data_IF_252691382857
#
_entry.id   IF_252691382857
#
_cell.length_a   1.000
_cell.length_b   1.000
_cell.length_c   1.000
_cell.angle_alpha   90.00
_cell.angle_beta   90.00
_cell.angle_gamma   90.00
#
_symmetry.space_group_name_H-M   'P 1'
#
loop_
_entity.id
_entity.type
_entity.pdbx_description
1 polymer ?
#
# COMPACT_ATOMS: atom_id res chain seq x y z
N UNK A 1 12.43 2.87 -5.08
CA UNK A 1 12.79 1.70 -5.71
C UNK A 1 10.88 1.24 -6.08
N UNK A 2 10.56 1.02 -5.31
CA UNK A 2 9.56 0.37 -5.99
C UNK A 2 8.21 1.21 -6.82
N UNK A 3 8.15 2.38 -6.32
CA UNK A 3 7.50 3.43 -7.41
C UNK A 3 7.92 3.75 -8.96
N UNK A 4 9.55 3.38 -9.26
CA UNK A 4 9.68 3.33 -10.47
C UNK A 4 9.85 2.41 -11.42
N UNK A 5 9.34 0.75 -11.00
CA UNK A 5 9.28 -0.20 -11.87
C UNK A 5 7.66 -0.20 -12.33
N UNK A 6 6.90 0.67 -11.82
CA UNK A 6 5.21 0.14 -11.70
C UNK A 6 4.82 1.13 -12.99
N UNK A 7 5.30 2.31 -13.47
CA UNK A 7 4.83 3.20 -14.65
C UNK A 7 6.08 4.18 -15.02
N UNK A 8 6.68 3.73 -15.61
CA UNK A 8 7.70 5.27 -16.51
C UNK A 8 6.78 6.36 -17.04
N UNK A 9 5.38 6.31 -17.22
CA UNK A 9 4.86 7.75 -17.28
C UNK A 9 3.87 8.58 -16.29
N UNK A 10 4.23 7.72 -15.11
CA UNK A 10 4.15 8.86 -13.70
C UNK A 10 4.66 9.96 -13.34
N UNK A 11 4.43 10.94 -14.04
CA UNK A 11 5.08 12.54 -13.84
C UNK A 11 4.72 12.96 -12.80
N UNK A 12 5.17 12.77 -11.45
CA UNK A 12 5.33 13.47 -10.64
C UNK A 12 5.34 14.87 -10.35
N UNK A 13 5.67 15.72 -11.28
CA UNK A 13 6.02 17.15 -11.60
C UNK A 13 4.71 17.57 -12.34
N UNK A 14 3.38 16.67 -12.12
CA UNK A 14 1.92 17.21 -12.98
C UNK A 14 1.04 17.07 -11.92
N UNK A 15 1.49 16.88 -10.68
CA UNK A 15 0.67 16.72 -9.55
C UNK A 15 -0.46 18.04 -9.35
N UNK A 16 -1.76 17.99 -9.37
CA UNK A 16 -2.75 19.15 -8.63
C UNK A 16 -2.03 19.72 -7.82
N UNK A 17 -2.20 21.26 -7.76
CA UNK A 17 -2.01 22.01 -7.01
C UNK A 17 -2.08 22.17 -5.19
N UNK A 18 -3.22 20.98 -4.94
CA UNK A 18 -3.25 20.63 -3.81
C UNK A 18 -2.69 19.26 -2.93
N UNK A 19 -1.91 18.86 -3.99
CA UNK A 19 -1.08 17.41 -3.29
C UNK A 19 -0.22 17.92 -2.95
N UNK A 20 0.17 17.43 -1.51
CA UNK A 20 1.40 17.02 -0.87
C UNK A 20 2.19 16.05 -1.02
N UNK A 21 2.98 15.84 -2.42
CA UNK A 21 4.00 14.97 -2.99
C UNK A 21 4.67 14.10 -1.49
N UNK A 22 5.24 14.69 -0.66
CA UNK A 22 5.79 14.28 0.33
C UNK A 22 4.60 13.41 1.59
N UNK A 23 3.73 13.31 1.39
CA UNK A 23 2.70 13.13 2.23
C UNK A 23 2.32 11.60 1.62
N UNK A 24 2.00 10.45 2.73
CA UNK A 24 1.63 9.17 2.58
C UNK A 24 0.45 8.83 3.38
N UNK A 25 -0.28 8.11 2.84
CA UNK A 25 -1.08 7.79 4.40
C UNK A 25 -1.22 6.14 3.78
N UNK A 26 -1.50 5.44 5.13
CA UNK A 26 -1.90 4.04 5.53
C UNK A 26 -2.74 3.36 6.33
N UNK A 27 -3.68 2.99 5.58
CA UNK A 27 -4.82 1.86 5.71
C UNK A 27 -5.06 1.28 6.07
N UNK A 28 -5.51 0.41 7.73
CA UNK A 28 -4.98 -0.97 8.00
C UNK A 28 -3.61 -1.09 8.82
N UNK A 29 -3.61 -0.74 10.46
CA UNK A 29 -2.27 -0.46 10.75
C UNK A 29 -1.72 -2.34 11.57
N UNK A 30 -2.62 -3.12 10.74
CA UNK A 30 -2.24 -4.43 11.27
C UNK A 30 -0.76 -5.09 10.87
N UNK A 31 -0.11 -6.38 10.72
CA UNK A 31 1.30 -6.20 10.24
C UNK A 31 1.77 -5.89 9.09
N UNK A 32 0.84 -5.75 7.91
CA UNK A 32 1.44 -5.44 6.85
C UNK A 32 1.25 -3.90 7.28
N UNK A 33 0.37 -2.93 7.54
CA UNK A 33 0.24 -1.89 7.26
C UNK A 33 1.42 -1.13 8.27
N UNK A 34 1.67 -1.87 9.64
CA UNK A 34 2.34 -1.29 10.74
C UNK A 34 3.87 -1.08 9.95
N UNK A 35 4.06 -2.56 9.80
CA UNK A 35 5.82 -2.59 8.69
C UNK A 35 5.73 -2.12 7.31
N UNK A 36 4.60 -2.07 6.55
CA UNK A 36 5.40 -1.03 5.28
C UNK A 36 5.35 1.19 6.10
N UNK A 37 4.46 0.97 6.86
CA UNK A 37 4.68 2.41 7.96
C UNK A 37 6.01 2.93 8.17
N UNK A 38 6.54 1.64 9.17
CA UNK A 38 8.19 1.56 9.78
C UNK A 38 8.81 1.54 7.87
N UNK A 39 8.77 0.55 7.56
CA UNK A 39 9.51 1.07 6.13
C UNK A 39 9.68 2.60 5.32
N UNK A 40 8.46 2.74 5.47
CA UNK A 40 8.31 4.27 4.57
C UNK A 40 9.12 5.26 5.59
N UNK A 41 9.21 5.43 6.73
CA UNK A 41 9.61 5.99 7.35
C UNK A 41 11.17 5.66 7.70
N UNK A 42 11.63 4.72 7.62
CA UNK A 42 12.95 4.61 7.04
C UNK A 42 13.37 4.59 5.81
N UNK A 43 12.65 4.72 4.74
CA UNK A 43 13.22 5.05 3.42
C UNK A 43 13.46 6.98 3.21
N UNK A 44 12.75 7.71 4.10
CA UNK A 44 12.88 9.00 4.27
C UNK A 44 12.23 9.78 2.74
N UNK A 45 10.99 8.72 2.15
CA UNK A 45 10.36 9.41 1.26
C UNK A 45 9.85 10.36 1.28
N UNK A 46 8.96 10.27 2.24
CA UNK A 46 7.83 11.06 2.87
C UNK A 46 8.10 12.05 3.49
N UNK A 47 7.61 12.91 4.04
CA UNK A 47 7.71 14.31 5.42
C UNK A 47 6.68 14.06 6.32
N UNK A 48 5.70 13.32 5.62
CA UNK A 48 4.48 13.38 6.60
C UNK A 48 4.04 12.05 6.11
N UNK A 49 3.50 10.94 7.27
CA UNK A 49 2.25 10.24 7.11
C UNK A 49 1.27 10.11 8.59
N UNK A 50 0.00 9.17 7.39
CA UNK A 50 -1.30 9.85 8.67
C UNK A 50 -1.50 7.78 8.41
N UNK A 51 -1.36 7.42 9.56
CA UNK A 51 -2.49 6.18 10.10
C UNK A 51 -3.61 6.50 10.44
N UNK A 52 -4.14 5.18 9.82
CA UNK A 52 -5.85 5.16 9.58
C UNK A 52 -6.03 3.74 10.30
N UNK A 53 -7.20 3.75 11.23
CA UNK A 53 -7.39 1.70 11.54
C UNK A 53 -8.98 2.10 11.98
N UNK A 54 -9.72 0.96 11.75
CA UNK A 54 -11.16 1.30 12.46
C UNK A 54 -10.92 0.85 13.91
N UNK A 55 -9.99 0.76 14.42
CA UNK A 55 -9.70 0.46 15.91
C UNK A 55 -8.38 1.72 15.69
N UNK A 56 -9.10 2.97 16.70
CA UNK A 56 -8.43 4.10 16.10
C UNK A 56 -6.91 3.97 17.78
N UNK A 57 -7.26 3.12 18.57
CA UNK A 57 -6.28 2.91 19.75
C UNK A 57 -5.17 2.14 19.56
N UNK A 58 -5.49 1.61 18.37
CA UNK A 58 -4.20 0.69 17.29
C UNK A 58 -3.78 1.67 16.47
N UNK A 59 -4.60 2.26 15.41
CA UNK A 59 -3.91 3.42 14.92
C UNK A 59 -2.85 4.29 16.14
N UNK A 60 -3.27 4.96 16.84
CA UNK A 60 -2.57 5.83 17.43
C UNK A 60 -1.47 5.20 18.28
N UNK A 61 -1.14 4.00 18.81
CA UNK A 61 -0.08 3.39 19.42
C UNK A 61 0.87 2.86 18.37
N UNK A 62 0.60 2.12 17.10
CA UNK A 62 1.28 2.13 15.73
C UNK A 62 2.35 4.06 15.73
N UNK A 63 1.16 4.74 15.36
CA UNK A 63 1.98 5.98 15.25
C UNK A 63 3.30 6.54 16.20
N UNK A 64 2.86 6.38 17.61
CA UNK A 64 3.34 6.48 18.23
C UNK A 64 4.58 5.37 18.48
N UNK A 65 4.46 4.58 18.33
CA UNK A 65 5.70 3.34 18.09
C UNK A 65 6.55 3.72 17.33
N UNK A 66 6.37 3.81 15.50
CA UNK A 66 6.96 4.11 14.77
C UNK A 66 7.82 5.53 15.07
N UNK A 67 6.96 6.53 15.55
CA UNK A 67 7.75 7.86 15.57
C UNK A 67 8.57 8.03 16.82
N UNK A 68 8.73 7.13 17.87
CA UNK A 68 9.84 7.17 18.72
C UNK A 68 10.78 6.58 17.87
N UNK A 69 11.40 5.62 16.86
CA UNK A 69 12.13 5.47 15.76
C UNK A 69 12.65 7.04 15.15
N UNK A 70 12.39 7.82 15.00
CA UNK A 70 12.51 9.68 14.16
C UNK A 70 13.19 10.07 14.88
N UNK A 71 14.44 9.96 16.00
CA UNK A 71 15.60 10.24 16.25
C UNK A 71 17.01 9.22 15.69
N UNK A 72 16.28 8.48 14.94
CA UNK A 72 17.49 7.83 13.98
C UNK A 72 17.54 7.50 12.87
N UNK A 73 16.11 8.40 12.41
CA UNK A 73 16.21 8.46 11.19
C UNK A 73 15.47 10.01 9.91
N UNK A 74 15.18 9.74 8.85
CA UNK A 74 14.83 11.24 8.53
C UNK A 74 13.73 11.83 8.84
N UNK A 75 13.82 13.37 9.47
CA UNK A 75 12.32 14.07 9.85
C UNK A 75 11.60 13.54 9.23
N UNK A 76 10.45 13.27 9.79
CA UNK A 76 8.70 13.28 9.26
C UNK A 76 7.87 13.24 10.57
N UNK A 77 6.24 13.59 10.09
CA UNK A 77 5.17 14.07 10.79
C UNK A 77 4.77 12.77 10.98
N UNK A 78 4.30 11.87 11.91
CA UNK A 78 3.70 10.92 11.48
C UNK A 78 2.67 11.09 12.64
N UNK A 79 1.20 10.71 12.23
CA UNK A 79 0.44 11.04 13.18
C UNK A 79 -0.96 9.95 12.92
N UNK A 80 -1.47 9.64 14.18
CA UNK A 80 -2.94 8.68 13.52
C UNK A 80 -4.14 9.65 13.27
N UNK A 81 -4.73 9.38 12.01
CA UNK A 81 -5.95 10.63 11.61
C UNK A 81 -7.58 9.81 11.44
N UNK A 82 -7.90 10.83 10.42
CA UNK A 82 -9.24 9.88 9.93
C UNK A 82 -8.93 10.16 8.36
N UNK A 83 -10.38 10.10 7.52
CA UNK A 83 -9.87 10.13 6.61
C UNK A 83 -10.16 11.81 6.02
N UNK A 84 -10.87 12.67 6.87
CA UNK A 84 -10.29 14.39 6.66
C UNK A 84 -8.84 14.45 6.14
N UNK A 85 -7.81 14.00 7.01
CA UNK A 85 -6.60 13.80 6.79
C UNK A 85 -5.48 13.60 5.94
N UNK A 86 -6.16 12.96 5.25
CA UNK A 86 -5.42 12.23 3.74
C UNK A 86 -5.80 12.90 2.77
N UNK A 87 -6.39 14.14 2.41
CA UNK A 87 -7.30 14.65 1.37
C UNK A 87 -6.38 15.05 0.19
N UNK A 88 -4.68 15.39 0.75
CA UNK A 88 -3.75 15.73 0.20
C UNK A 88 -2.50 15.27 0.25
N UNK A 89 -2.89 13.75 0.65
CA UNK A 89 -1.69 12.34 0.59
C UNK A 89 -1.58 12.29 -0.77
N UNK A 90 -0.62 12.21 -1.10
CA UNK A 90 0.21 11.83 -3.03
C UNK A 90 -0.36 9.96 -2.90
N UNK A 91 0.06 9.23 -2.11
CA UNK A 91 -0.24 7.80 -2.27
C UNK A 91 -1.06 7.63 -0.45
N UNK A 92 -2.57 7.50 -0.81
CA UNK A 92 -2.78 6.01 -0.10
C UNK A 92 -2.74 4.52 -0.09
N UNK A 93 -2.15 4.06 0.78
CA UNK A 93 -1.74 2.55 0.80
C UNK A 93 -2.26 2.20 1.77
N UNK A 94 -3.60 1.23 1.05
CA UNK A 94 -4.77 0.56 1.50
C UNK A 94 -4.39 -0.89 1.85
N UNK A 95 -3.82 -1.41 3.00
CA UNK A 95 -3.81 -2.71 3.48
C UNK A 95 -4.64 -3.36 4.73
N UNK A 96 -5.57 -3.05 4.84
CA UNK A 96 -7.10 -3.14 5.59
C UNK A 96 -7.61 -4.42 4.98
N UNK A 97 -7.41 -5.36 5.54
CA UNK A 97 -8.37 -6.47 5.09
C UNK A 97 -8.03 -7.35 6.29
N UNK A 98 -8.66 -8.40 6.03
CA UNK A 98 -8.72 -9.52 7.02
C UNK A 98 -7.96 -11.00 6.70
N UNK A 99 -7.43 -11.52 7.75
CA UNK A 99 -6.80 -12.71 6.89
C UNK A 99 -7.74 -13.44 6.81
N UNK A 100 -7.52 -15.24 6.15
CA UNK A 100 -8.31 -16.28 6.20
C UNK A 100 -7.90 -16.81 7.70
N UNK A 101 -9.24 -17.09 8.13
CA UNK A 101 -9.31 -18.17 9.61
C UNK A 101 -8.88 -19.90 8.69
N UNK A 102 -8.85 -20.62 9.89
CA UNK A 102 -8.55 -22.26 9.56
C UNK A 102 -10.60 -22.16 9.14
N UNK A 103 -10.49 -23.36 8.17
CA UNK A 103 -11.96 -23.26 7.41
C UNK A 103 -12.76 -22.50 7.31
N UNK A 104 -12.28 -21.55 6.39
CA UNK A 104 -12.64 -20.68 5.46
C UNK A 104 -11.90 -20.89 4.10
N UNK A 105 -13.15 -20.64 2.85
CA UNK A 105 -12.75 -21.01 1.65
C UNK A 105 -12.13 -19.38 1.11
N UNK A 106 -11.21 -19.75 -0.07
CA UNK A 106 -10.83 -18.18 -0.68
C UNK A 106 -12.35 -17.18 -1.24
N UNK A 107 -12.74 -18.18 -1.39
CA UNK A 107 -14.43 -17.01 -1.43
C UNK A 107 -14.75 -16.44 -0.90
N UNK A 108 -14.70 -16.91 0.73
CA UNK A 108 -15.43 -16.19 2.17
C UNK A 108 -14.22 -15.25 2.42
N UNK A 109 -13.09 -14.96 2.16
CA UNK A 109 -12.16 -14.00 2.16
C UNK A 109 -12.90 -13.00 1.54
N UNK A 110 -12.50 -13.54 -0.45
CA UNK A 110 -12.77 -12.40 -1.04
C UNK A 110 -14.04 -11.86 -0.10
N UNK A 111 -15.35 -12.28 -0.33
CA UNK A 111 -16.63 -11.57 0.14
C UNK A 111 -16.25 -10.58 1.60
N UNK A 112 -15.40 -11.31 2.74
CA UNK A 112 -15.09 -10.43 3.82
C UNK A 112 -14.88 -9.15 3.59
N UNK A 113 -13.49 -9.40 2.78
CA UNK A 113 -12.58 -8.39 2.10
C UNK A 113 -12.86 -7.19 0.95
N UNK A 114 -14.03 -7.79 0.25
CA UNK A 114 -14.63 -6.96 -0.39
C UNK A 114 -15.54 -5.54 0.24
N UNK A 115 -16.45 -6.47 1.33
CA UNK A 115 -17.35 -5.86 2.17
C UNK A 115 -16.57 -4.82 2.80
N UNK A 116 -15.03 -4.61 3.76
CA UNK A 116 -14.50 -3.57 3.96
C UNK A 116 -14.05 -2.68 2.85
N UNK A 117 -13.81 -3.34 1.81
CA UNK A 117 -13.45 -2.38 0.76
C UNK A 117 -14.74 -1.23 0.56
N UNK A 118 -15.78 -2.00 0.70
CA UNK A 118 -17.23 -1.32 0.33
C UNK A 118 -17.48 -0.22 1.62
N UNK A 119 -16.53 0.10 2.92
CA UNK A 119 -16.84 0.62 3.72
C UNK A 119 -15.57 1.73 3.47
N UNK A 120 -14.45 1.31 3.14
CA UNK A 120 -13.37 2.28 2.83
C UNK A 120 -12.83 2.70 1.90
N UNK A 121 -13.11 2.27 0.93
CA UNK A 121 -12.91 3.63 -0.44
C UNK A 121 -13.90 4.27 -1.11
N UNK A 122 -14.98 4.57 -0.89
CA UNK A 122 -16.34 5.46 -0.66
C UNK A 122 -15.28 6.43 0.27
N UNK A 123 -15.08 6.56 1.19
CA UNK A 123 -14.79 7.24 2.51
C UNK A 123 -13.65 8.09 1.96
N UNK A 124 -13.10 7.33 0.98
CA UNK A 124 -11.57 8.09 0.23
C UNK A 124 -12.46 9.32 -0.58
N UNK A 125 -13.23 8.12 -1.79
CA UNK A 125 -13.91 8.80 -3.07
C UNK A 125 -14.60 10.08 -2.42
N UNK A 126 -15.27 10.16 -1.40
CA UNK A 126 -16.21 11.02 -1.32
C UNK A 126 -15.65 12.66 -0.72
N UNK A 127 -14.14 12.59 -0.36
CA UNK A 127 -12.95 13.92 0.02
C UNK A 127 -12.19 13.93 -1.11
N UNK A 128 -12.51 13.45 -2.42
CA UNK A 128 -12.44 14.37 -3.74
C UNK A 128 -10.57 14.12 -3.50
N UNK A 129 -9.65 12.83 -2.50
CA UNK A 129 -8.63 13.01 -3.09
C UNK A 129 -8.17 12.45 -4.50
N UNK A 130 -7.16 13.18 -4.59
CA UNK A 130 -6.13 13.10 -6.15
C UNK A 130 -5.40 12.49 -5.82
N UNK A 131 -4.43 11.97 -5.15
CA UNK A 131 -3.22 10.96 -4.71
C UNK A 131 -3.66 9.68 -5.35
N UNK A 132 -2.90 8.50 -5.46
CA UNK A 132 -2.56 7.51 -6.39
C UNK A 132 -3.46 6.79 -5.19
N UNK A 133 -3.77 5.76 -5.03
CA UNK A 133 -4.80 4.35 -4.43
C UNK A 133 -3.78 3.54 -4.78
N UNK A 134 -2.89 2.69 -3.74
CA UNK A 134 -2.35 1.68 -3.84
C UNK A 134 -3.22 0.39 -2.92
N UNK A 135 -3.46 -0.52 -3.68
CA UNK A 135 -3.92 -1.77 -2.84
C UNK A 135 -2.66 -2.82 -2.92
N UNK A 136 -2.57 -3.37 -1.49
CA UNK A 136 -1.74 -4.11 -0.53
C UNK A 136 -2.47 -5.18 0.18
N UNK A 137 -4.11 -5.31 0.23
CA UNK A 137 -4.52 -6.11 1.03
C UNK A 137 -4.89 -7.27 0.02
N UNK A 138 -5.05 -8.43 0.22
CA UNK A 138 -5.29 -9.60 -0.63
C UNK A 138 -7.34 -10.31 -0.38
N UNK A 139 -7.50 -10.91 -1.41
CA UNK A 139 -6.74 -10.75 -2.89
C UNK A 139 -6.63 -9.94 -3.87
N UNK A 140 -5.28 -9.19 -4.10
CA UNK A 140 -4.54 -7.90 -4.21
C UNK A 140 -5.69 -7.62 -5.70
N UNK A 141 -5.50 -8.74 -6.31
CA UNK A 141 -5.86 -8.08 -7.92
C UNK A 141 -7.83 -7.90 -8.23
N UNK A 142 -8.13 -8.70 -7.50
CA UNK A 142 -9.82 -8.42 -6.88
C UNK A 142 -10.01 -7.55 -6.36
N UNK A 143 -9.37 -7.47 -5.39
CA UNK A 143 -9.72 -6.01 -4.54
C UNK A 143 -8.90 -4.55 -4.91
N UNK A 144 -7.83 -4.43 -6.27
CA UNK A 144 -7.65 -3.46 -6.66
C UNK A 144 -9.12 -3.06 -8.11
N UNK A 145 -9.56 -3.99 -8.42
CA UNK A 145 -10.39 -4.31 -9.17
C UNK A 145 -11.88 -3.70 -8.64
N UNK A 146 -12.24 -3.87 -7.42
CA UNK A 146 -13.18 -3.52 -6.62
C UNK A 146 -12.91 -2.10 -6.47
N UNK A 147 -11.48 -1.64 -5.67
CA UNK A 147 -11.40 -0.30 -5.68
C UNK A 147 -11.45 0.90 -7.12
N UNK A 148 -11.27 0.27 -8.16
CA UNK A 148 -11.07 0.99 -9.18
C UNK A 148 -13.01 1.37 -9.34
N UNK A 149 -13.99 0.37 -8.89
CA UNK A 149 -15.07 0.41 -9.77
C UNK A 149 -15.54 1.32 -8.43
N UNK A 150 -15.48 1.17 -6.88
CA UNK A 150 -15.70 1.86 -5.54
C UNK A 150 -15.49 3.50 -5.62
N UNK A 151 -14.00 3.74 -6.05
CA UNK A 151 -13.72 4.94 -6.40
C UNK A 151 -13.88 6.36 -7.47
N UNK A 152 -14.61 5.32 -8.48
CA UNK A 152 -14.61 5.97 -9.94
C UNK A 152 -13.46 6.97 -10.22
N UNK A 153 -12.10 6.81 -9.50
CA UNK A 153 -10.68 7.17 -9.95
C UNK A 153 -10.59 6.97 -11.43
N UNK A 154 -9.91 7.61 -12.21
CA UNK A 154 -9.41 7.00 -13.37
C UNK A 154 -8.38 5.79 -12.92
N UNK A 155 -8.19 4.97 -13.73
CA UNK A 155 -7.76 3.67 -13.85
C UNK A 155 -6.23 3.93 -13.50
N UNK A 156 -5.66 5.11 -14.13
CA UNK A 156 -4.24 4.94 -13.98
C UNK A 156 -3.64 5.49 -12.86
N UNK A 157 -4.75 5.82 -11.62
CA UNK A 157 -4.48 6.44 -10.19
C UNK A 157 -4.60 5.36 -9.39
N UNK A 158 -5.33 4.33 -9.85
CA UNK A 158 -5.82 2.66 -9.04
C UNK A 158 -4.56 1.79 -9.06
N UNK A 159 -3.63 1.38 -8.14
CA UNK A 159 -2.87 0.46 -8.70
C UNK A 159 -2.76 -0.90 -7.17
N UNK A 160 -2.92 -2.36 -7.85
CA UNK A 160 -2.40 -3.19 -6.99
C UNK A 160 -0.83 -3.44 -6.40
N UNK A 161 -0.47 -3.79 -5.48
CA UNK A 161 1.12 -4.70 -5.28
C UNK A 161 1.53 -5.75 -6.24
N UNK A 162 0.42 -6.66 -6.77
CA UNK A 162 0.43 -7.51 -7.67
C UNK A 162 1.19 -8.26 -7.51
N UNK A 163 2.27 -8.61 -8.24
CA UNK A 163 3.16 -9.69 -8.11
C UNK A 163 4.45 -8.97 -7.80
N UNK A 164 4.79 -7.43 -7.13
CA UNK A 164 6.12 -7.52 -6.77
C UNK A 164 6.76 -7.95 -5.95
N UNK A 165 6.28 -8.65 -4.50
CA UNK A 165 6.79 -9.78 -3.75
C UNK A 165 7.09 -10.63 -4.19
N UNK A 166 6.64 -11.41 -5.13
CA UNK A 166 6.85 -12.50 -5.92
C UNK A 166 8.23 -12.63 -6.45
N UNK A 167 7.91 -11.06 -7.45
CA UNK A 167 9.46 -10.99 -8.29
C UNK A 167 10.90 -10.44 -7.05
N UNK A 168 10.20 -10.24 -5.89
CA UNK A 168 11.09 -9.78 -4.74
C UNK A 168 12.10 -11.55 -4.37
N UNK A 169 10.83 -12.05 -3.91
CA UNK A 169 11.50 -13.55 -4.07
C UNK A 169 12.09 -14.31 -4.60
N UNK A 170 11.71 -13.90 -5.76
CA UNK A 170 12.32 -14.95 -7.30
C UNK A 170 14.10 -14.00 -6.95
N UNK A 171 14.18 -12.95 -7.31
CA UNK A 171 15.22 -12.58 -7.12
C UNK A 171 16.11 -13.05 -6.04
N UNK A 172 15.05 -12.97 -4.89
CA UNK A 172 16.21 -13.29 -4.02
C UNK A 172 16.99 -14.50 -3.61
N UNK A 173 15.86 -15.47 -4.37
CA UNK A 173 16.27 -17.19 -4.16
C UNK A 173 16.74 -17.61 -5.55
N UNK A 174 17.04 -16.75 -6.27
CA UNK A 174 18.10 -16.21 -7.56
C UNK A 174 19.52 -16.20 -7.21
N UNK A 175 19.41 -15.28 -6.56
CA UNK A 175 20.81 -14.40 -5.98
C UNK A 175 21.42 -15.67 -4.89
N UNK A 176 20.73 -16.25 -4.58
CA UNK A 176 21.51 -17.31 -3.85
C UNK A 176 21.95 -18.48 -4.12
N UNK A 177 21.32 -18.83 -5.06
CA UNK A 177 21.25 -19.82 -6.32
C UNK A 177 22.67 -19.93 -6.66
N UNK A 178 22.67 -18.26 -7.50
CA UNK A 178 23.63 -17.57 -8.57
C UNK A 178 24.77 -17.55 -7.83
N UNK A 179 24.89 -17.15 -6.39
CA UNK A 179 25.92 -16.99 -5.47
C UNK A 179 26.41 -15.05 -6.34
N UNK A 180 25.16 -14.22 -6.47
CA UNK A 180 25.27 -13.36 -6.80
C UNK A 180 24.30 -12.07 -5.78
N UNK A 181 24.32 -10.91 -6.27
CA UNK A 181 23.76 -10.22 -5.42
C UNK A 181 22.50 -10.13 -5.96
N UNK A 182 21.04 -10.36 -5.40
CA UNK A 182 19.66 -10.02 -5.59
C UNK A 182 19.54 -9.35 -6.65
N UNK A 183 20.17 -7.85 -6.33
CA UNK A 183 19.80 -6.61 -6.65
C UNK A 183 20.79 -6.67 -8.21
N UNK A 184 21.75 -7.24 -8.67
CA UNK A 184 21.98 -7.67 -10.04
C UNK A 184 21.05 -9.04 -10.16
N UNK A 185 19.99 -9.44 -10.24
CA UNK A 185 19.19 -10.48 -10.79
C UNK A 185 17.79 -9.82 -11.43
N UNK A 186 17.77 -9.92 -12.94
CA UNK A 186 16.97 -9.40 -13.40
C UNK A 186 15.80 -9.92 -14.28
N UNK A 187 14.92 -10.58 -13.02
CA UNK A 187 13.69 -11.40 -13.18
C UNK A 187 12.83 -10.44 -12.85
N UNK A 188 11.40 -11.01 -13.26
CA UNK A 188 10.20 -10.51 -12.68
C UNK A 188 9.02 -11.75 -12.84
N UNK A 189 8.16 -12.00 -12.03
CA UNK A 189 6.94 -12.66 -12.11
C UNK A 189 5.87 -11.96 -12.09
N UNK A 190 5.07 -11.87 -13.03
CA UNK A 190 3.76 -11.22 -14.06
C UNK A 190 2.58 -11.92 -14.20
N UNK A 191 1.61 -11.46 -14.32
CA UNK A 191 0.13 -11.92 -14.12
C UNK A 191 -0.65 -11.92 -12.49
N UNK A 192 -1.81 -12.67 -12.57
CA UNK A 192 -2.64 -12.58 -11.04
C UNK A 192 -1.75 -13.19 -9.94
N UNK A 193 -1.16 -12.41 -8.99
CA UNK A 193 -0.72 -12.95 -7.73
C UNK A 193 -1.40 -13.77 -7.16
N UNK A 194 -0.82 -15.18 -7.21
CA UNK A 194 -1.50 -16.35 -7.38
C UNK A 194 -0.81 -17.24 -8.17
N UNK A 195 -1.91 -18.86 -8.21
CA UNK A 195 -2.00 -19.66 -8.95
C UNK A 195 -1.25 -20.11 -10.27
N UNK A 196 -1.81 -18.40 -11.28
CA UNK A 196 -1.76 -18.48 -12.39
C UNK A 196 -0.72 -17.52 -12.73
N UNK A 197 0.47 -16.99 -11.73
CA UNK A 197 1.23 -15.92 -12.25
C UNK A 197 2.05 -17.05 -12.92
N UNK A 198 3.20 -16.29 -13.58
CA UNK A 198 3.96 -16.58 -14.75
C UNK A 198 5.53 -15.54 -14.21
N UNK A 199 6.42 -16.60 -14.51
CA UNK A 199 7.91 -16.31 -14.48
C UNK A 199 8.54 -15.35 -16.16
#
# INVERSE_FOLDING_TARGET
VLLQCFCPDINFGQMSKGINSRKVAVIGTGFVGSSSAFALMESGLFTEMVLIDADKNRAEGEALDIAHGLPFARPMKITAGDYDDIVDAAIIVVTAGAGQKPGETRLDLVKKNVAIFQSIIPEIAQRKCEGILLIVANPVDILTQVAVKLSGFPENRVFGSGTTLDSARLKYLLGEHLQVDARSVHAWIIGEHGDSEIV
#
